data_IF_588087890036
#
_entry.id   IF_588087890036
#
_cell.length_a   1.000
_cell.length_b   1.000
_cell.length_c   1.000
_cell.angle_alpha   90.00
_cell.angle_beta   90.00
_cell.angle_gamma   90.00
#
_symmetry.space_group_name_H-M   'P 1'
#
loop_
_entity.id
_entity.type
_entity.pdbx_description
1 polymer ?
#
# COMPACT_ATOMS: atom_id res chain seq x y z
N UNK A 1 -8.21 -15.92 -0.50
CA UNK A 1 -7.19 -15.56 0.09
C UNK A 1 -6.88 -14.17 -0.23
N UNK A 2 -6.45 -13.45 0.51
CA UNK A 2 -6.18 -11.77 0.70
C UNK A 2 -4.84 -11.77 0.65
N UNK A 3 -4.23 -11.21 -0.94
CA UNK A 3 -2.59 -11.24 -0.41
C UNK A 3 -2.32 -10.36 0.32
N UNK A 4 -1.24 -10.05 1.18
CA UNK A 4 -0.54 -9.10 1.85
C UNK A 4 -1.07 -7.87 1.90
N UNK A 5 -1.13 -7.06 2.77
CA UNK A 5 -1.26 -5.45 2.52
C UNK A 5 -0.17 -5.04 1.94
N UNK A 6 -0.85 -3.95 1.64
CA UNK A 6 0.48 -2.96 0.70
C UNK A 6 0.98 -1.50 1.53
N UNK A 7 2.01 -1.93 1.85
CA UNK A 7 2.18 -0.68 3.18
C UNK A 7 3.41 0.16 1.89
N UNK A 8 3.01 1.14 2.60
CA UNK A 8 3.76 2.62 1.52
C UNK A 8 4.44 3.56 2.52
N UNK A 9 5.84 3.51 2.43
CA UNK A 9 7.14 3.34 3.80
C UNK A 9 8.29 4.31 3.23
N UNK A 10 8.56 4.80 4.43
CA UNK A 10 9.57 5.80 4.01
C UNK A 10 10.85 5.38 4.12
N UNK A 11 11.90 4.92 3.43
CA UNK A 11 13.27 4.38 3.82
C UNK A 11 13.91 5.03 2.77
N UNK A 12 15.23 5.29 3.57
CA UNK A 12 16.39 5.50 3.06
C UNK A 12 16.41 7.17 1.88
N UNK A 13 15.62 7.94 2.77
CA UNK A 13 15.18 9.39 1.90
C UNK A 13 14.30 8.91 0.83
N UNK A 14 13.90 8.03 0.69
CA UNK A 14 12.71 7.39 -0.78
C UNK A 14 11.58 7.00 -0.31
N UNK A 15 10.40 7.29 -0.69
CA UNK A 15 9.04 6.62 -0.72
C UNK A 15 8.68 5.10 -1.09
N UNK A 16 8.28 3.98 -0.76
CA UNK A 16 8.39 3.13 -1.26
C UNK A 16 7.30 2.44 -0.70
N UNK A 17 6.64 1.06 -1.85
CA UNK A 17 5.19 0.44 -1.52
C UNK A 17 6.34 -0.90 -1.78
N UNK A 18 5.77 -2.22 -0.09
CA UNK A 18 5.55 -2.98 -0.35
C UNK A 18 4.56 -4.00 -0.22
N UNK A 19 4.67 -5.31 -0.40
CA UNK A 19 4.05 -5.90 -0.01
C UNK A 19 4.28 -7.32 0.67
N UNK A 20 3.29 -7.11 1.79
CA UNK A 20 3.20 -8.43 2.89
C UNK A 20 3.28 -9.38 1.94
N UNK A 21 4.31 -10.37 2.44
CA UNK A 21 4.52 -12.03 2.07
C UNK A 21 5.52 -11.76 0.81
N UNK A 22 5.96 -10.84 0.22
CA UNK A 22 6.49 -10.93 -1.01
C UNK A 22 7.94 -9.89 -0.75
N UNK A 23 8.67 -10.77 -1.54
CA UNK A 23 10.29 -10.27 -0.88
C UNK A 23 10.78 -8.99 -1.29
N UNK A 24 10.01 -8.02 -1.69
CA UNK A 24 10.26 -6.81 -1.81
C UNK A 24 11.10 -6.72 -3.44
N UNK A 25 11.17 -7.74 -4.21
CA UNK A 25 11.15 -7.38 -5.04
C UNK A 25 10.47 -6.70 -6.18
N UNK A 26 10.76 -5.83 -6.79
CA UNK A 26 9.96 -5.01 -7.92
C UNK A 26 9.43 -3.74 -6.88
N UNK A 27 9.91 -3.78 -5.70
CA UNK A 27 9.35 -2.33 -5.16
C UNK A 27 9.80 -1.44 -5.56
N UNK A 28 8.78 -0.42 -6.27
CA UNK A 28 9.72 0.68 -6.29
C UNK A 28 9.65 1.86 -5.96
N UNK A 29 10.72 3.00 -6.17
CA UNK A 29 10.91 4.04 -4.99
C UNK A 29 10.01 5.01 -5.73
N UNK A 30 9.68 6.37 -5.15
CA UNK A 30 9.53 7.78 -5.58
C UNK A 30 9.59 8.28 -4.49
N UNK A 31 10.32 10.00 -5.32
CA UNK A 31 10.30 10.73 -4.73
C UNK A 31 9.91 11.68 -3.37
N UNK A 32 8.35 11.37 -3.85
CA UNK A 32 7.52 11.56 -2.99
C UNK A 32 6.77 10.72 -1.96
N UNK A 33 6.00 11.25 -1.61
CA UNK A 33 4.58 10.35 -0.62
C UNK A 33 3.50 10.42 -1.35
N UNK A 34 3.48 11.32 -1.67
CA UNK A 34 2.04 11.66 -2.87
C UNK A 34 2.27 10.70 -3.73
N UNK A 35 3.00 10.49 -4.13
CA UNK A 35 3.24 9.54 -5.55
C UNK A 35 3.24 7.88 -4.73
N UNK A 36 3.93 7.96 -3.94
CA UNK A 36 4.20 6.51 -3.76
C UNK A 36 2.98 5.92 -2.89
N UNK A 37 1.64 6.93 -2.19
CA UNK A 37 0.58 7.10 -1.80
C UNK A 37 -0.31 6.21 -3.17
N UNK A 38 -0.35 6.94 -3.91
CA UNK A 38 -1.07 7.38 -5.51
C UNK A 38 -0.67 5.69 -6.31
N UNK A 39 0.36 5.06 -6.25
CA UNK A 39 0.98 3.98 -6.89
C UNK A 39 0.44 2.32 -5.60
N UNK A 40 0.81 3.05 -4.25
CA UNK A 40 0.34 2.18 -3.59
C UNK A 40 -1.61 1.91 -3.25
N UNK A 41 -2.03 2.74 -3.47
CA UNK A 41 -3.70 2.92 -3.55
C UNK A 41 -3.86 2.34 -4.76
N UNK A 42 -3.43 2.22 -5.90
CA UNK A 42 -3.51 1.21 -7.32
C UNK A 42 -2.88 -0.04 -6.96
N UNK A 43 -1.99 -0.60 -6.21
CA UNK A 43 -1.96 -1.91 -6.00
C UNK A 43 -2.82 -2.51 -5.20
N UNK A 44 -2.97 -2.18 -4.13
CA UNK A 44 -4.21 -2.27 -3.27
C UNK A 44 -5.65 -2.84 -3.51
N UNK A 45 -5.94 -1.58 -4.75
CA UNK A 45 -7.02 -1.88 -5.02
C UNK A 45 -6.91 -3.14 -6.41
N UNK A 46 -5.84 -2.95 -7.12
CA UNK A 46 -5.79 -4.55 -8.09
C UNK A 46 -5.85 -5.68 -7.24
N UNK A 47 -5.60 -5.64 -5.99
CA UNK A 47 -4.85 -7.07 -5.09
C UNK A 47 -6.18 -7.00 -4.15
N UNK A 48 -7.20 -6.16 -4.28
CA UNK A 48 -8.40 -6.45 -3.20
C UNK A 48 -7.82 -6.57 -1.83
N UNK A 49 -6.94 -5.67 -1.55
CA UNK A 49 -6.43 -5.42 -0.11
C UNK A 49 -6.14 -4.63 0.75
N UNK A 50 -5.29 -4.45 1.86
CA UNK A 50 -5.32 -2.80 2.54
C UNK A 50 -4.17 -2.16 1.95
N UNK A 51 -4.30 -0.77 2.16
CA UNK A 51 -3.58 -0.02 1.60
C UNK A 51 -3.40 0.66 3.20
N UNK A 52 -1.78 0.61 3.46
CA UNK A 52 -1.43 0.79 5.07
C UNK A 52 0.00 2.26 4.41
N UNK A 53 -0.30 3.42 5.14
CA UNK A 53 0.36 4.22 4.88
C UNK A 53 1.36 4.93 5.96
N UNK A 54 2.64 4.48 6.40
CA UNK A 54 3.46 5.32 7.30
C UNK A 54 3.68 6.28 7.32
N UNK A 55 4.33 7.11 8.18
CA UNK A 55 4.65 8.07 8.19
C UNK A 55 6.52 8.05 8.14
N UNK A 56 7.41 8.99 8.56
CA UNK A 56 8.60 8.78 8.18
C UNK A 56 9.44 8.58 9.37
N UNK A 57 8.33 8.19 10.03
CA UNK A 57 9.09 7.41 11.53
C UNK A 57 8.28 6.57 11.76
N UNK A 58 7.87 5.71 10.61
CA UNK A 58 7.29 4.57 11.05
C UNK A 58 6.09 4.57 11.40
N UNK A 59 5.41 4.80 11.84
CA UNK A 59 4.08 4.82 12.47
C UNK A 59 3.14 4.93 11.15
N UNK A 60 1.93 4.22 11.55
CA UNK A 60 0.85 4.34 10.54
C UNK A 60 -0.02 5.21 10.74
N UNK A 61 -0.03 6.03 9.76
CA UNK A 61 -0.50 7.43 9.29
C UNK A 61 -1.89 7.21 8.70
N UNK A 62 -2.02 5.79 7.71
CA UNK A 62 -3.75 5.77 7.30
C UNK A 62 -3.64 4.76 6.70
N UNK A 63 -4.94 4.06 6.98
CA UNK A 63 -5.04 2.78 6.27
C UNK A 63 -6.44 2.83 5.63
N UNK A 64 -6.70 2.31 4.39
CA UNK A 64 -7.46 2.33 3.69
C UNK A 64 -8.15 0.87 3.25
N UNK A 65 -9.39 0.88 3.26
CA UNK A 65 -9.34 -0.96 2.90
C UNK A 65 -9.89 -1.48 1.62
N UNK A 66 -8.98 -1.85 0.66
CA UNK A 66 -10.11 -1.73 -0.56
C UNK A 66 -10.67 -3.27 -1.27
N UNK A 67 -10.38 -4.04 -0.11
CA UNK A 67 -11.04 -5.34 -0.74
C UNK A 67 -12.11 -6.02 -0.12
N UNK A 68 -12.25 -6.91 -0.23
CA UNK A 68 -13.44 -7.56 -0.15
C UNK A 68 -14.83 -6.90 0.32
N UNK A 69 -15.34 -6.32 -0.53
CA UNK A 69 -16.12 -5.65 0.22
C UNK A 69 -17.51 -5.81 -0.30
N UNK A 70 -17.93 -7.70 -0.69
CA UNK A 70 -19.07 -7.89 -1.41
C UNK A 70 -20.56 -7.21 -0.89
N UNK A 71 -20.24 -6.51 -0.11
CA UNK A 71 -21.16 -5.90 0.55
C UNK A 71 -22.02 -4.59 -0.23
N UNK A 72 -20.79 -3.88 -0.64
CA UNK A 72 -20.82 -2.65 -1.23
C UNK A 72 -20.71 -3.08 -2.28
N UNK A 73 -20.72 -4.31 -3.33
CA UNK A 73 -21.10 -4.10 -4.44
C UNK A 73 -22.56 -4.39 -4.77
N UNK A 74 -22.69 -3.04 -5.69
CA UNK A 74 -24.78 -3.56 -5.74
C UNK A 74 -24.60 -4.36 -6.38
N UNK A 75 -24.28 -5.39 -7.06
CA UNK A 75 -24.64 -6.09 -7.79
C UNK A 75 -23.42 -6.13 -8.76
#
# INVERSE_FOLDING_TARGET
>A
MADGYVHTVYKDGQWTNTIEGQNGDGSQSYGTKEEAQAAGRDLARQRQTEHVIHNQDGEIAERSSYGNDPASRPG
#
